data_IF_313097095700
#
_entry.id   IF_313097095700
#
_cell.length_a   1.000
_cell.length_b   1.000
_cell.length_c   1.000
_cell.angle_alpha   90.00
_cell.angle_beta   90.00
_cell.angle_gamma   90.00
#
_symmetry.space_group_name_H-M   'P 1'
#
loop_
_entity.id
_entity.type
_entity.pdbx_description
1 polymer ?
#
# COMPACT_ATOMS: atom_id res chain seq x y z
N UNK A 1 -37.70 -17.78 -8.09
CA UNK A 1 -35.69 -17.81 -8.20
C UNK A 1 -34.74 -18.66 -7.10
N UNK A 2 -34.39 -19.50 -7.58
CA UNK A 2 -33.26 -20.95 -6.48
C UNK A 2 -32.68 -19.69 -5.59
N UNK A 3 -33.25 -20.08 -4.20
CA UNK A 3 -32.86 -19.52 -2.62
C UNK A 3 -31.21 -19.37 -3.42
N UNK A 4 -30.51 -20.43 -3.44
CA UNK A 4 -29.25 -20.37 -3.60
C UNK A 4 -28.67 -19.49 -4.74
N UNK A 5 -29.21 -19.13 -6.10
CA UNK A 5 -29.06 -17.65 -6.50
C UNK A 5 -29.38 -16.24 -5.70
N UNK A 6 -30.38 -15.93 -5.13
CA UNK A 6 -31.12 -15.02 -4.15
C UNK A 6 -30.14 -15.03 -2.94
N UNK A 7 -29.32 -15.76 -2.35
CA UNK A 7 -28.25 -15.82 -1.09
C UNK A 7 -27.15 -15.25 -2.26
N UNK A 8 -26.59 -15.71 -3.63
CA UNK A 8 -25.39 -15.30 -3.85
C UNK A 8 -25.95 -13.40 -4.54
N UNK A 9 -26.69 -13.47 -5.16
CA UNK A 9 -27.37 -12.13 -5.94
C UNK A 9 -27.50 -10.91 -4.71
N UNK A 10 -27.51 -11.47 -3.20
CA UNK A 10 -27.38 -10.21 -2.35
C UNK A 10 -25.80 -10.02 -1.92
N UNK A 11 -25.04 -11.54 -1.51
CA UNK A 11 -23.50 -11.30 -1.37
C UNK A 11 -23.15 -10.32 -2.80
N UNK A 12 -23.21 -10.55 -3.88
CA UNK A 12 -22.71 -9.44 -4.94
C UNK A 12 -23.42 -8.20 -5.07
N UNK A 13 -24.31 -8.30 -4.71
CA UNK A 13 -25.08 -6.31 -4.13
C UNK A 13 -24.55 -5.39 -2.76
N UNK A 14 -24.52 -6.54 -1.88
CA UNK A 14 -23.62 -5.78 -1.09
C UNK A 14 -22.47 -6.39 -0.34
N UNK A 15 -21.65 -7.03 -1.24
CA UNK A 15 -20.32 -6.91 -1.84
C UNK A 15 -19.39 -5.43 -1.13
N UNK A 16 -18.49 -4.85 -0.80
CA UNK A 16 -18.02 -3.81 -0.62
C UNK A 16 -17.00 -3.68 -1.97
N UNK A 17 -16.41 -4.72 -2.80
CA UNK A 17 -15.68 -4.88 -3.91
C UNK A 17 -16.23 -4.45 -5.20
N UNK A 18 -17.53 -4.53 -5.00
CA UNK A 18 -18.69 -4.34 -6.17
C UNK A 18 -18.86 -2.76 -6.29
N UNK A 19 -18.71 -1.81 -5.31
CA UNK A 19 -18.76 -0.44 -5.27
C UNK A 19 -17.94 0.23 -5.72
N UNK A 20 -18.20 1.16 -6.24
CA UNK A 20 -17.13 2.09 -6.95
C UNK A 20 -16.03 2.70 -6.12
N UNK A 21 -15.03 2.28 -5.72
CA UNK A 21 -13.84 2.32 -5.44
C UNK A 21 -12.74 3.49 -5.64
N UNK A 22 -12.87 4.70 -4.96
CA UNK A 22 -11.98 5.36 -5.66
C UNK A 22 -10.79 5.10 -6.07
N UNK A 23 -10.20 5.89 -7.15
CA UNK A 23 -8.63 5.02 -7.80
C UNK A 23 -7.67 6.40 -8.34
N UNK A 24 -6.51 6.72 -8.07
CA UNK A 24 -5.63 7.18 -8.54
C UNK A 24 -4.04 7.05 -8.57
N UNK A 25 -3.38 6.81 -10.05
CA UNK A 25 -2.43 6.26 -10.03
C UNK A 25 -1.52 7.25 -9.17
N UNK A 26 -0.05 6.70 -9.11
CA UNK A 26 0.72 7.40 -8.52
C UNK A 26 1.97 7.45 -9.29
N UNK A 27 2.85 8.51 -9.40
CA UNK A 27 4.47 8.42 -9.46
C UNK A 27 5.41 7.95 -8.57
N UNK A 28 6.24 6.97 -8.47
CA UNK A 28 7.48 6.77 -7.52
C UNK A 28 7.99 7.35 -6.81
N UNK A 29 7.94 8.83 -7.42
CA UNK A 29 8.69 9.87 -6.17
C UNK A 29 8.04 10.15 -5.37
N UNK A 30 6.56 10.57 -5.32
CA UNK A 30 5.29 11.01 -4.50
C UNK A 30 4.70 9.84 -4.18
N UNK A 31 4.59 8.81 -4.42
CA UNK A 31 3.89 7.28 -4.00
C UNK A 31 3.47 7.47 -2.07
N UNK A 32 4.68 7.87 -1.70
CA UNK A 32 4.60 7.85 -0.19
C UNK A 32 3.57 8.61 0.42
N UNK A 33 4.09 9.72 0.16
CA UNK A 33 3.39 10.90 0.09
C UNK A 33 2.05 11.13 -0.10
N UNK A 34 1.23 10.51 -0.95
CA UNK A 34 -0.04 10.34 -1.77
C UNK A 34 -0.51 9.25 -0.46
N UNK A 35 -0.33 8.33 -0.37
CA UNK A 35 -0.80 7.73 0.93
C UNK A 35 -0.68 7.91 1.89
N UNK A 36 0.44 8.51 2.57
CA UNK A 36 0.29 8.78 3.71
C UNK A 36 -0.59 10.37 3.88
N UNK A 37 -0.83 11.35 3.21
CA UNK A 37 -1.34 11.71 2.77
C UNK A 37 -3.10 11.40 2.46
N UNK A 38 -3.52 10.61 2.78
CA UNK A 38 -4.71 9.48 2.71
C UNK A 38 -5.15 9.04 3.71
N UNK A 39 -3.67 8.76 4.74
CA UNK A 39 -3.72 8.32 5.53
C UNK A 39 -4.34 9.40 6.78
N UNK A 40 -3.27 10.47 7.20
CA UNK A 40 -3.33 11.34 7.84
C UNK A 40 -3.03 13.35 7.13
N UNK A 41 -4.22 13.50 6.56
CA UNK A 41 -4.94 14.92 5.57
C UNK A 41 -4.28 16.05 6.42
N UNK A 42 -4.54 16.08 7.87
CA UNK A 42 -3.87 16.84 9.01
C UNK A 42 -2.53 17.21 9.16
N UNK A 43 -1.81 15.94 9.46
CA UNK A 43 -0.55 15.96 9.76
C UNK A 43 0.56 16.62 8.53
N UNK A 44 0.11 16.18 7.39
CA UNK A 44 0.15 16.26 5.97
C UNK A 44 0.40 17.13 5.95
N UNK A 45 -0.81 18.29 5.97
CA UNK A 45 -0.56 19.57 5.40
C UNK A 45 0.46 20.76 6.35
N UNK A 46 0.88 20.46 7.30
CA UNK A 46 1.53 21.24 8.27
C UNK A 46 3.17 21.05 7.55
N UNK A 47 3.33 19.51 6.87
CA UNK A 47 4.99 19.24 6.36
C UNK A 47 4.73 20.49 5.33
N UNK A 48 3.61 20.10 4.17
CA UNK A 48 4.00 21.28 2.86
C UNK A 48 4.31 22.62 3.50
N UNK A 49 4.15 23.10 4.48
CA UNK A 49 4.50 24.65 5.18
C UNK A 49 5.99 24.80 5.16
N UNK A 50 6.88 23.97 5.47
CA UNK A 50 8.24 24.10 5.91
C UNK A 50 8.73 23.78 4.40
N UNK A 51 8.22 23.69 3.60
CA UNK A 51 8.65 24.32 1.91
C UNK A 51 9.85 23.00 1.53
N UNK A 52 9.81 21.76 2.89
CA UNK A 52 10.92 21.01 2.37
C UNK A 52 10.60 19.90 0.92
N UNK A 53 11.45 19.45 0.15
CA UNK A 53 11.10 18.73 -1.40
C UNK A 53 10.55 17.60 -0.41
N UNK A 54 9.37 16.68 -1.75
CA UNK A 54 8.95 15.82 -0.90
C UNK A 54 9.81 14.26 -1.07
N UNK A 55 10.87 14.67 -1.44
CA UNK A 55 12.19 13.24 -1.75
C UNK A 55 12.94 13.80 -0.36
N UNK A 56 12.95 14.84 0.18
CA UNK A 56 13.39 14.64 1.34
C UNK A 56 13.54 14.29 2.36
N UNK A 57 14.92 13.56 2.97
CA UNK A 57 14.98 12.25 3.74
C UNK A 57 14.03 12.24 4.79
N UNK A 58 14.05 13.55 5.48
CA UNK A 58 13.00 13.68 6.67
C UNK A 58 11.46 13.31 6.66
N UNK A 59 10.86 13.85 5.18
CA UNK A 59 9.71 13.43 4.60
C UNK A 59 9.31 12.59 4.27
N UNK A 60 10.60 11.83 4.09
CA UNK A 60 10.45 10.59 3.50
C UNK A 60 9.79 9.52 5.13
N UNK A 61 10.96 9.81 5.79
CA UNK A 61 10.66 9.33 7.18
C UNK A 61 9.25 9.57 7.48
N UNK A 62 8.97 10.85 7.44
CA UNK A 62 7.60 11.34 8.24
C UNK A 62 6.55 10.93 7.60
N UNK A 63 6.51 10.28 6.15
CA UNK A 63 5.25 9.80 5.71
C UNK A 63 5.39 8.29 6.15
N UNK A 64 6.89 7.77 5.81
CA UNK A 64 6.75 6.10 6.43
C UNK A 64 5.99 6.08 7.72
N UNK A 65 6.40 7.16 8.84
CA UNK A 65 6.07 6.59 10.22
C UNK A 65 4.72 6.90 9.70
N UNK A 66 3.95 8.00 9.09
CA UNK A 66 2.09 8.25 9.40
C UNK A 66 1.38 6.76 8.19
N UNK A 67 2.29 6.44 8.08
CA UNK A 67 1.96 5.16 7.12
C UNK A 67 1.88 4.02 7.75
N UNK A 68 2.47 3.49 8.38
CA UNK A 68 3.33 2.99 9.84
C UNK A 68 1.93 3.06 10.63
N UNK A 69 2.00 4.22 11.30
CA UNK A 69 0.61 4.42 12.48
C UNK A 69 -0.66 3.96 11.55
N UNK A 70 -1.03 3.86 10.69
CA UNK A 70 -2.03 3.39 9.88
C UNK A 70 -2.20 2.02 9.11
N UNK A 71 -1.89 1.50 9.80
CA UNK A 71 -1.41 0.13 9.65
C UNK A 71 -2.14 -0.59 10.53
N UNK A 72 -3.33 -1.82 9.95
CA UNK A 72 -4.58 -2.08 11.42
C UNK A 72 -3.83 -3.26 12.00
N UNK A 73 -4.12 -3.79 13.18
CA UNK A 73 -3.15 -4.75 14.18
C UNK A 73 -3.78 -5.85 13.25
N UNK A 74 -4.90 -6.35 12.91
CA UNK A 74 -5.14 -7.27 12.22
C UNK A 74 -3.91 -7.72 11.05
N UNK A 75 -3.36 -6.77 9.99
CA UNK A 75 -2.51 -7.27 9.45
C UNK A 75 -1.74 -7.78 9.58
N UNK A 76 -0.94 -9.18 8.81
CA UNK A 76 0.06 -10.18 9.13
C UNK A 76 1.30 -9.38 9.45
N UNK A 77 2.62 -9.55 9.75
CA UNK A 77 3.62 -8.80 9.68
C UNK A 77 4.40 -8.78 8.59
N UNK A 78 4.86 -7.14 9.04
CA UNK A 78 6.04 -7.23 7.51
C UNK A 78 7.62 -7.64 7.31
N UNK A 79 7.45 -9.03 7.51
CA UNK A 79 8.28 -9.59 6.81
C UNK A 79 7.94 -10.73 5.82
N UNK A 80 7.34 -10.53 4.87
CA UNK A 80 6.64 -11.77 4.31
C UNK A 80 7.89 -12.14 2.85
N UNK A 81 8.77 -10.32 2.37
CA UNK A 81 9.16 -10.42 1.20
C UNK A 81 10.33 -10.20 1.49
N UNK A 82 11.40 -11.19 0.98
CA UNK A 82 13.20 -11.00 1.58
C UNK A 82 13.86 -9.79 0.65
N UNK A 83 14.94 -9.24 0.81
CA UNK A 83 15.39 -8.31 0.22
C UNK A 83 15.52 -8.57 -1.40
N UNK A 84 15.87 -9.78 -1.64
CA UNK A 84 15.77 -10.07 -3.21
C UNK A 84 13.92 -9.96 -4.31
N UNK A 85 13.27 -10.08 -3.20
CA UNK A 85 11.82 -9.85 -3.76
C UNK A 85 11.77 -8.54 -4.00
N UNK A 86 11.84 -7.54 -2.85
CA UNK A 86 11.87 -6.66 -2.71
C UNK A 86 12.90 -5.85 -3.79
N UNK A 87 14.03 -6.27 -4.03
CA UNK A 87 14.70 -5.52 -5.14
C UNK A 87 14.18 -6.07 -6.83
N UNK A 88 13.91 -6.85 -6.87
CA UNK A 88 13.04 -7.56 -8.08
C UNK A 88 11.36 -6.70 -8.30
N UNK A 89 10.95 -6.20 -7.13
CA UNK A 89 9.64 -5.69 -7.18
C UNK A 89 9.82 -3.92 -7.92
N UNK A 90 10.73 -3.34 -7.46
CA UNK A 90 11.49 -2.37 -7.78
C UNK A 90 12.59 -2.50 -9.10
N UNK A 91 12.63 -3.27 -9.58
CA UNK A 91 13.31 -3.51 -11.04
C UNK A 91 12.43 -3.95 -11.55
N UNK A 92 11.09 -4.06 -11.56
CA UNK A 92 9.98 -4.55 -12.74
C UNK A 92 9.39 -3.20 -12.79
N UNK A 93 9.01 -2.94 -11.63
CA UNK A 93 8.65 -1.13 -11.37
C UNK A 93 9.52 -0.14 -12.46
N UNK A 94 10.80 -0.31 -12.75
CA UNK A 94 11.20 0.78 -13.24
C UNK A 94 11.33 0.01 -14.75
N UNK A 95 11.12 -1.20 -14.85
CA UNK A 95 11.37 -1.65 -16.51
C UNK A 95 9.41 -1.25 -17.19
N UNK A 96 8.86 -0.77 -15.96
CA UNK A 96 7.31 -0.13 -16.79
C UNK A 96 6.33 -1.11 -16.30
N UNK A 97 6.59 -2.06 -15.43
CA UNK A 97 5.78 -3.03 -15.21
C UNK A 97 4.78 -2.23 -13.45
N UNK A 98 3.55 -2.15 -13.52
CA UNK A 98 2.60 -1.70 -12.87
C UNK A 98 2.24 -3.09 -11.77
N UNK A 99 2.70 -2.68 -10.44
CA UNK A 99 1.94 -3.64 -10.10
C UNK A 99 0.83 -3.59 -9.51
N UNK A 100 0.07 -4.40 -8.43
CA UNK A 100 -0.95 -4.56 -8.17
C UNK A 100 -1.39 -3.26 -6.91
N UNK A 101 -2.75 -3.26 -7.05
CA UNK A 101 -2.86 -1.59 -6.59
C UNK A 101 -2.59 -1.82 -4.70
N UNK A 102 -2.25 -0.26 -4.32
CA UNK A 102 -1.94 -0.64 -2.63
C UNK A 102 -3.82 -0.08 -2.46
N UNK A 103 -4.13 -0.90 -1.65
CA UNK A 103 -5.89 -0.96 -1.28
C UNK A 103 -5.53 -0.15 0.23
N UNK A 104 -6.25 1.05 0.17
CA UNK A 104 -6.54 1.46 1.55
C UNK A 104 -8.44 1.19 2.08
N UNK A 105 -8.50 1.35 3.05
CA UNK A 105 -10.06 2.00 3.47
C UNK A 105 -10.26 2.91 4.55
N UNK A 106 -11.67 3.37 4.44
CA UNK A 106 -11.62 4.36 5.43
C UNK A 106 -13.16 4.31 6.13
N UNK A 107 -13.43 4.04 6.87
CA UNK A 107 -14.79 4.07 7.84
C UNK A 107 -15.63 5.41 7.70
N UNK A 108 -15.51 6.79 6.85
CA UNK A 108 -15.71 8.02 6.90
C UNK A 108 -15.61 8.42 5.84
N UNK A 109 -16.58 9.09 5.23
CA UNK A 109 -17.18 9.43 3.95
C UNK A 109 -15.81 10.47 3.05
N UNK A 110 -14.60 11.13 3.98
CA UNK A 110 -14.11 11.99 3.85
C UNK A 110 -13.01 11.55 3.18
N UNK A 111 -12.34 10.11 3.14
CA UNK A 111 -11.56 9.90 2.46
C UNK A 111 -9.78 10.31 2.96
N UNK A 112 -9.84 10.76 3.67
CA UNK A 112 -8.69 11.54 4.77
C UNK A 112 -7.94 11.05 5.84
N UNK A 113 -8.95 9.63 6.38
CA UNK A 113 -8.09 8.87 7.86
C UNK A 113 -8.00 7.76 7.50
N UNK A 114 -7.83 6.96 6.22
CA UNK A 114 -7.09 5.73 5.92
C UNK A 114 -6.46 5.01 6.43
N UNK A 115 -6.72 3.67 6.26
CA UNK A 115 -5.47 2.53 6.77
C UNK A 115 -5.40 1.53 5.95
N UNK A 116 -4.49 1.15 5.99
CA UNK A 116 -3.89 0.15 4.48
C UNK A 116 -4.25 -1.25 4.83
N UNK A 117 -5.24 -1.59 3.73
CA UNK A 117 -5.82 -2.64 3.31
C UNK A 117 -5.23 -3.83 2.94
N UNK A 118 -4.26 -3.50 2.39
CA UNK A 118 -3.11 -4.01 1.23
C UNK A 118 -2.13 -3.13 0.72
N UNK A 119 -1.32 -4.24 0.21
CA UNK A 119 0.00 -3.53 -0.40
C UNK A 119 1.48 -3.02 0.74
N UNK A 120 1.42 -3.64 1.57
CA UNK A 120 2.12 -3.18 3.15
C UNK A 120 3.88 -3.70 2.28
N UNK A 121 3.90 -4.42 2.04
CA UNK A 121 5.48 -5.10 1.29
C UNK A 121 5.37 -3.83 0.12
N UNK A 122 4.78 -3.78 -0.88
CA UNK A 122 4.98 -2.86 -1.96
C UNK A 122 5.24 -1.49 -1.53
N UNK A 123 4.51 -0.89 -0.61
CA UNK A 123 4.79 -0.04 0.21
C UNK A 123 6.43 0.31 1.18
N UNK A 124 6.89 -1.06 1.31
CA UNK A 124 7.52 -1.08 2.30
C UNK A 124 8.89 -1.54 1.20
N UNK A 125 9.25 -1.71 -0.31
CA UNK A 125 9.90 -1.96 -1.18
C UNK A 125 10.11 -0.84 -1.59
N UNK A 126 9.24 0.05 -1.96
CA UNK A 126 9.28 1.76 -2.29
C UNK A 126 10.09 2.45 -0.98
N UNK A 127 9.54 2.00 0.08
CA UNK A 127 10.11 3.26 1.34
C UNK A 127 11.96 2.76 1.20
N UNK A 128 12.15 1.94 1.14
CA UNK A 128 13.94 1.40 0.72
C UNK A 128 14.06 1.54 0.14
N UNK A 129 13.94 1.34 -1.29
CA UNK A 129 14.36 1.95 -2.38
C UNK A 129 14.58 3.52 -2.77
N UNK A 130 14.03 4.45 -1.90
CA UNK A 130 13.91 6.07 -1.70
C UNK A 130 14.88 6.23 -0.57
N UNK A 131 15.52 5.58 0.61
CA UNK A 131 15.82 5.82 1.60
C UNK A 131 17.32 4.64 2.30
N UNK A 132 17.13 3.31 1.74
CA UNK A 132 18.86 2.17 1.22
C UNK A 132 19.37 2.90 0.23
N UNK A 133 20.20 3.64 0.27
CA UNK A 133 21.43 3.91 -1.02
C UNK A 133 21.71 2.77 -1.28
N UNK A 134 21.86 1.47 -0.66
CA UNK A 134 22.62 0.61 -1.09
C UNK A 134 21.74 -0.19 -1.44
N UNK A 135 20.82 -0.68 -2.15
CA UNK A 135 19.67 -1.50 -2.79
C UNK A 135 20.42 -1.77 -3.94
N UNK A 136 20.60 -2.71 -4.66
CA UNK A 136 20.97 -3.28 -5.75
C UNK A 136 20.33 -3.98 -6.72
N UNK A 137 20.56 -3.37 -8.05
CA UNK A 137 20.06 -3.94 -9.05
C UNK A 137 21.00 -4.74 -10.21
N UNK A 138 20.55 -5.98 -10.15
CA UNK A 138 21.35 -6.34 -11.45
C UNK A 138 20.88 -6.30 -13.08
N UNK A 139 21.14 -5.33 -13.47
CA UNK A 139 20.67 -4.53 -15.12
C UNK A 139 22.35 -4.93 -16.18
N UNK A 140 21.57 -5.88 -17.06
CA UNK A 140 22.41 -6.24 -18.51
C UNK A 140 24.50 -6.72 -17.80
N UNK A 141 24.17 -7.08 -16.89
CA UNK A 141 25.51 -7.70 -16.23
C UNK A 141 26.07 -6.84 -15.47
N UNK A 142 25.39 -5.55 -14.85
CA UNK A 142 25.96 -4.59 -14.35
C UNK A 142 25.47 -4.67 -12.67
N UNK A 143 26.13 -4.28 -12.15
CA UNK A 143 25.04 -4.13 -10.67
C UNK A 143 25.19 -2.56 -10.10
N UNK A 144 23.96 -1.46 -9.90
CA UNK A 144 23.66 -0.54 -9.86
C UNK A 144 22.76 -0.41 -8.78
N UNK A 145 23.05 0.69 -8.04
CA UNK A 145 22.61 0.69 -6.78
C UNK A 145 21.50 2.23 -6.87
N UNK A 146 20.30 2.23 -5.60
CA UNK A 146 19.43 2.90 -5.62
C UNK A 146 20.26 4.46 -5.65
N UNK A 147 21.41 4.65 -5.32
CA UNK A 147 21.96 5.75 -5.26
C UNK A 147 22.23 6.63 -6.34
N UNK A 148 22.97 5.14 -7.25
CA UNK A 148 23.37 5.51 -8.88
C UNK A 148 22.07 5.72 -9.31
N UNK A 149 21.07 5.42 -8.81
CA UNK A 149 19.79 6.04 -9.80
C UNK A 149 19.47 7.05 -9.57
N UNK A 150 19.16 7.20 -8.45
CA UNK A 150 18.75 8.55 -7.98
C UNK A 150 18.92 9.99 -8.06
N UNK A 151 20.86 9.64 -8.32
CA UNK A 151 21.87 10.62 -8.52
C UNK A 151 21.76 10.96 -9.94
N UNK A 152 21.49 10.00 -10.65
CA UNK A 152 21.79 10.05 -11.93
C UNK A 152 20.48 11.05 -12.96
N UNK A 153 21.24 11.13 -14.19
CA UNK A 153 20.28 12.05 -14.82
C UNK A 153 19.25 11.41 -15.53
N UNK A 154 18.98 10.56 -15.42
CA UNK A 154 17.54 9.67 -15.44
C UNK A 154 17.17 9.88 -14.46
N UNK A 155 17.29 10.37 -13.05
CA UNK A 155 16.55 10.55 -11.95
C UNK A 155 14.48 11.10 -12.17
N UNK A 156 14.34 12.16 -12.77
CA UNK A 156 13.62 12.84 -13.19
C UNK A 156 12.31 11.36 -13.96
N UNK A 157 13.23 10.45 -14.72
CA UNK A 157 12.49 9.49 -15.61
C UNK A 157 12.22 8.41 -14.68
N UNK A 158 12.72 7.92 -13.65
CA UNK A 158 12.78 7.06 -12.76
C UNK A 158 11.82 7.43 -11.77
N UNK A 159 11.78 8.92 -11.09
CA UNK A 159 10.55 9.19 -9.94
C UNK A 159 9.27 9.14 -10.66
N UNK A 160 8.94 9.62 -12.35
CA UNK A 160 7.89 9.62 -12.47
C UNK A 160 7.12 8.34 -13.47
N UNK A 161 7.84 7.59 -13.15
CA UNK A 161 7.19 5.76 -13.09
C UNK A 161 6.19 6.20 -12.33
N UNK A 162 4.65 5.52 -12.68
CA UNK A 162 3.54 5.07 -12.01
C UNK A 162 3.82 3.77 -11.57
N UNK A 163 4.29 3.21 -10.04
CA UNK A 163 4.37 1.77 -9.62
C UNK A 163 3.14 1.02 -9.31
N UNK A 164 1.57 1.41 -9.21
CA UNK A 164 0.79 1.55 -9.33
C UNK A 164 -0.55 2.24 -9.25
N UNK A 165 -1.82 2.10 -8.96
CA UNK A 165 -2.96 2.91 -8.16
C UNK A 165 -2.80 2.37 -7.03
N UNK A 166 -3.43 3.82 -6.24
CA UNK A 166 -3.84 3.92 -4.72
C UNK A 166 -5.83 3.26 -5.01
N UNK A 167 -5.99 2.52 -4.49
CA UNK A 167 -7.69 2.36 -4.23
C UNK A 167 -7.93 1.96 -3.08
N UNK A 168 -9.44 3.23 -2.87
CA UNK A 168 -9.81 3.42 -1.29
C UNK A 168 -11.02 2.37 -1.52
N UNK A 169 -11.26 1.61 -0.68
CA UNK A 169 -12.57 1.06 0.11
C UNK A 169 -12.89 1.67 0.74
N UNK A 170 -14.66 1.69 1.02
CA UNK A 170 -15.42 2.11 1.85
C UNK A 170 -16.05 1.11 3.05
N UNK A 171 -15.96 1.32 3.82
CA UNK A 171 -16.84 -0.01 4.43
C UNK A 171 -17.16 0.92 6.27
N UNK A 172 -18.60 0.16 6.55
CA UNK A 172 -19.29 0.78 7.14
C UNK A 172 -19.17 1.06 8.80
N UNK A 173 -18.23 -0.24 9.41
CA UNK A 173 -17.49 -0.32 10.41
C UNK A 173 -16.16 -1.05 10.22
N UNK A 174 -15.22 -1.44 11.34
CA UNK A 174 -13.89 -1.82 11.21
C UNK A 174 -14.20 -3.67 11.18
N UNK A 175 -15.53 -3.84 11.67
CA UNK A 175 -15.75 -5.39 11.75
C UNK A 175 -15.65 -5.95 9.91
N UNK A 176 -16.75 -4.96 9.11
CA UNK A 176 -16.93 -5.67 8.03
C UNK A 176 -15.09 -5.16 7.29
N UNK A 177 -14.23 -4.20 7.68
CA UNK A 177 -12.80 -4.13 7.14
C UNK A 177 -11.95 -5.49 7.44
N UNK A 178 -12.30 -5.97 8.64
CA UNK A 178 -11.63 -7.24 9.03
C UNK A 178 -11.92 -8.63 8.39
N UNK A 179 -13.55 -8.74 7.93
CA UNK A 179 -13.91 -9.51 7.71
C UNK A 179 -13.52 -9.62 5.97
N UNK A 180 -13.43 -8.52 5.42
CA UNK A 180 -13.39 -8.64 4.18
C UNK A 180 -11.85 -8.98 4.06
N UNK A 181 -10.84 -8.54 4.67
CA UNK A 181 -9.48 -8.71 4.89
C UNK A 181 -8.76 -10.16 5.24
N UNK A 182 -10.25 -11.17 5.55
CA UNK A 182 -9.92 -12.37 5.90
C UNK A 182 -10.41 -13.04 4.71
N UNK A 183 -11.62 -12.96 4.21
CA UNK A 183 -11.74 -13.29 3.20
C UNK A 183 -11.23 -13.11 1.44
N UNK A 184 -10.46 -11.99 1.36
CA UNK A 184 -10.01 -11.80 0.29
C UNK A 184 -8.35 -12.31 0.39
N UNK A 185 -7.96 -12.87 1.80
CA UNK A 185 -6.69 -13.48 1.58
C UNK A 185 -6.50 -15.17 2.07
N UNK A 186 -7.61 -15.30 2.71
CA UNK A 186 -7.73 -16.72 2.65
C UNK A 186 -7.59 -18.03 1.78
N UNK A 187 -6.60 -18.64 2.00
CA UNK A 187 -6.97 -19.56 0.88
C UNK A 187 -6.36 -19.12 -0.60
N UNK A 188 -5.71 -17.96 -0.24
CA UNK A 188 -5.23 -16.75 -1.67
C UNK A 188 -3.76 -16.83 -1.68
N UNK A 189 -3.72 -16.08 -0.47
CA UNK A 189 -2.02 -15.01 -0.46
C UNK A 189 -1.45 -14.84 0.86
N UNK A 190 -2.13 -15.37 2.06
CA UNK A 190 -1.58 -15.35 3.24
C UNK A 190 -1.64 -16.89 3.84
N UNK A 191 -0.97 -17.31 5.05
CA UNK A 191 -0.42 -18.39 5.90
C UNK A 191 -1.83 -18.49 6.78
N UNK A 192 -2.41 -19.62 6.59
CA UNK A 192 -3.07 -19.75 8.30
C UNK A 192 -2.98 -18.95 9.34
N UNK A 193 -1.80 -18.64 9.89
CA UNK A 193 -1.33 -18.06 11.08
C UNK A 193 -1.28 -16.85 11.25
N UNK A 194 -1.28 -15.78 9.64
CA UNK A 194 -1.89 -14.41 9.38
C UNK A 194 -3.16 -14.48 9.62
N UNK A 195 -3.90 -15.35 9.05
CA UNK A 195 -5.25 -15.33 9.09
C UNK A 195 -6.23 -15.78 10.60
N UNK A 196 -5.28 -17.00 11.14
CA UNK A 196 -5.65 -16.67 12.69
C UNK A 196 -5.18 -15.27 13.27
N UNK A 197 -4.32 -14.23 13.38
CA UNK A 197 -4.46 -13.07 13.68
C UNK A 197 -5.29 -12.25 13.25
N UNK A 198 -5.46 -12.18 12.11
CA UNK A 198 -7.22 -11.09 11.84
C UNK A 198 -8.37 -11.91 12.70
N UNK A 199 -8.54 -13.21 12.46
CA UNK A 199 -9.46 -13.66 13.10
C UNK A 199 -9.50 -13.42 14.95
N UNK A 200 -8.55 -13.54 15.30
CA UNK A 200 -8.36 -13.26 16.89
C UNK A 200 -8.61 -11.83 17.28
N UNK A 201 -8.55 -11.01 16.30
CA UNK A 201 -8.27 -9.52 16.25
C UNK A 201 -9.77 -9.52 15.97
N UNK A 202 -10.91 -9.74 15.21
CA UNK A 202 -12.05 -9.70 14.63
C UNK A 202 -12.94 -10.04 16.06
N UNK A 203 -12.70 -11.25 16.88
CA UNK A 203 -13.13 -11.43 17.99
C UNK A 203 -13.12 -10.55 19.10
N UNK A 204 -11.99 -9.74 19.16
CA UNK A 204 -11.84 -9.10 20.03
C UNK A 204 -12.51 -7.61 20.02
N UNK A 205 -12.85 -7.43 18.91
CA UNK A 205 -13.69 -5.89 19.04
C UNK A 205 -15.37 -6.56 18.37
N UNK A 206 -15.63 -7.06 18.66
CA UNK A 206 -17.14 -7.77 19.25
C UNK A 206 -17.77 -7.46 20.53
#
# INVERSE_FOLDING_TARGET
>A
MDDKFSKFHHVLKNNPFTYPAYSCGTELGNSLYMIARFCDRDSHVKLREKSLDELHPDVIKSNIASIAAHVPPFQRDNDKWSCEMQHSYILNILKGYKGSPICLYTLDDTKTNCFVLDGLQRITAISRFLIDQDMKFFIQGETITASELLQSELRHKILSVCPFDIKIYQFNDEIEAVDFYIEFNKNITHSKDDILRAEKYRRSIL
#
